data_IF_984411478827
#
_entry.id   IF_984411478827
#
_cell.length_a   1.000
_cell.length_b   1.000
_cell.length_c   1.000
_cell.angle_alpha   90.00
_cell.angle_beta   90.00
_cell.angle_gamma   90.00
#
_symmetry.space_group_name_H-M   'P 1'
#
loop_
_entity.id
_entity.type
_entity.pdbx_description
1 polymer ?
#
# COMPACT_ATOMS: atom_id res chain seq x y z
N UNK A 1 -21.36 0.67 8.30
CA UNK A 1 -20.75 -0.42 9.07
C UNK A 1 -19.68 -0.01 9.65
N UNK A 2 -19.46 0.45 10.80
CA UNK A 2 -17.66 1.08 11.34
C UNK A 2 -16.91 0.41 10.99
N UNK A 3 -16.01 1.30 11.12
CA UNK A 3 -14.21 1.74 10.66
C UNK A 3 -13.61 0.03 10.97
N UNK A 4 -13.96 0.07 12.08
CA UNK A 4 -13.26 -1.61 12.64
C UNK A 4 -13.58 -2.39 11.93
N UNK A 5 -15.23 -2.48 11.73
CA UNK A 5 -15.86 -4.11 11.27
C UNK A 5 -15.66 -3.93 9.80
N UNK A 6 -15.44 -3.37 9.13
CA UNK A 6 -15.22 -2.94 7.93
C UNK A 6 -13.96 -3.46 7.71
N UNK A 7 -12.65 -2.45 7.91
CA UNK A 7 -11.20 -3.21 8.03
C UNK A 7 -11.10 -5.26 8.15
N UNK A 8 -11.75 -5.29 9.86
CA UNK A 8 -11.76 -6.29 10.07
C UNK A 8 -12.67 -7.72 8.68
N UNK A 9 -13.57 -7.42 8.46
CA UNK A 9 -14.76 -7.97 7.53
C UNK A 9 -13.85 -7.96 5.98
N UNK A 10 -12.58 -7.49 5.29
CA UNK A 10 -12.12 -7.74 4.05
C UNK A 10 -10.94 -7.99 5.11
N UNK A 11 -10.00 -7.55 5.56
CA UNK A 11 -8.50 -7.64 5.95
C UNK A 11 -7.95 -8.50 6.90
N UNK A 12 -9.62 -9.01 7.92
CA UNK A 12 -8.86 -10.11 8.60
C UNK A 12 -8.42 -11.71 7.94
N UNK A 13 -7.99 -12.61 8.49
CA UNK A 13 -7.01 -13.39 8.04
C UNK A 13 -5.70 -13.98 8.04
N UNK A 14 -5.04 -14.91 7.70
CA UNK A 14 -3.59 -15.28 7.21
C UNK A 14 -3.12 -15.00 5.89
N UNK A 15 -2.70 -14.06 5.73
CA UNK A 15 -2.32 -13.83 4.18
C UNK A 15 -0.72 -13.76 3.97
N UNK A 16 -0.76 -15.18 2.98
CA UNK A 16 0.32 -15.36 2.42
C UNK A 16 0.88 -14.68 1.33
N UNK A 17 2.49 -13.78 1.45
CA UNK A 17 2.58 -12.90 0.46
C UNK A 17 4.37 -13.46 -0.34
N UNK A 18 4.24 -11.96 -0.74
CA UNK A 18 5.88 -11.57 -1.25
C UNK A 18 6.10 -10.17 -1.32
N UNK A 19 6.89 -9.71 -0.44
CA UNK A 19 7.56 -8.71 -0.30
C UNK A 19 8.44 -8.26 -1.23
N UNK A 20 8.75 -7.01 -2.41
CA UNK A 20 9.50 -6.67 -3.28
C UNK A 20 9.86 -5.30 -2.95
N UNK A 21 11.10 -4.87 -2.88
CA UNK A 21 11.65 -3.87 -2.31
C UNK A 21 12.47 -3.30 -3.87
N UNK A 22 11.88 -2.40 -4.16
CA UNK A 22 12.34 -1.35 -5.44
C UNK A 22 13.14 0.00 -4.70
N UNK A 23 13.98 0.30 -5.54
CA UNK A 23 14.52 1.79 -4.86
C UNK A 23 13.74 2.91 -5.81
N UNK A 24 14.54 4.27 -5.87
CA UNK A 24 13.96 5.40 -6.45
C UNK A 24 13.87 5.24 -7.60
N UNK A 25 14.25 4.71 -8.55
CA UNK A 25 14.44 4.07 -10.09
C UNK A 25 13.64 3.15 -10.18
N UNK A 26 12.83 2.63 -9.29
CA UNK A 26 12.24 1.20 -9.70
C UNK A 26 13.09 -0.20 -9.73
N UNK A 27 14.47 0.11 -9.69
CA UNK A 27 15.45 -1.30 -9.63
C UNK A 27 14.67 -2.08 -8.24
N UNK A 28 14.72 -3.36 -8.51
CA UNK A 28 14.50 -4.77 -7.47
C UNK A 28 15.87 -4.40 -6.88
N UNK A 29 15.66 -4.19 -5.45
CA UNK A 29 16.43 -4.57 -4.22
C UNK A 29 16.56 -5.97 -3.70
N UNK A 30 15.81 -6.18 -3.35
CA UNK A 30 15.57 -7.70 -2.14
C UNK A 30 13.36 -7.74 -2.82
N UNK A 31 13.89 -9.38 -2.55
CA UNK A 31 12.89 -9.75 -1.95
C UNK A 31 12.46 -11.07 -0.97
N UNK A 32 11.12 -10.98 -0.51
CA UNK A 32 11.19 -12.31 0.57
C UNK A 32 9.73 -12.24 0.91
N UNK A 33 9.41 -13.71 1.45
CA UNK A 33 8.17 -14.32 1.29
C UNK A 33 7.63 -13.91 2.65
N UNK A 34 6.41 -13.64 2.76
CA UNK A 34 5.98 -13.27 4.55
C UNK A 34 4.84 -13.62 4.78
N UNK A 35 4.17 -13.76 5.69
CA UNK A 35 2.92 -13.96 6.10
C UNK A 35 2.42 -12.74 7.08
N UNK A 36 1.33 -12.48 7.08
CA UNK A 36 0.27 -10.95 7.99
C UNK A 36 -0.97 -11.85 8.10
N UNK A 37 -1.10 -12.15 9.82
CA UNK A 37 -2.30 -12.21 10.39
C UNK A 37 -2.64 -10.97 10.94
N UNK A 38 -4.25 -11.18 10.69
CA UNK A 38 -5.27 -9.73 10.62
C UNK A 38 -6.09 -10.52 12.15
N UNK A 39 -6.37 -10.45 13.04
CA UNK A 39 -7.43 -10.65 13.46
C UNK A 39 -7.75 -10.05 14.90
N UNK A 40 -9.12 -10.18 15.05
CA UNK A 40 -10.04 -9.75 16.60
C UNK A 40 -9.46 -10.49 17.70
N UNK A 41 -8.80 -10.29 18.50
CA UNK A 41 -7.95 -10.59 19.33
C UNK A 41 -8.47 -10.15 20.71
N UNK A 42 -9.89 -10.73 22.06
CA UNK A 42 -10.14 -9.93 22.69
C UNK A 42 -10.67 -8.14 22.19
N UNK A 43 -11.30 -7.93 21.36
CA UNK A 43 -11.89 -6.31 21.10
C UNK A 43 -10.12 -5.51 20.49
N UNK A 44 -9.03 -5.81 20.58
CA UNK A 44 -7.91 -5.86 19.63
C UNK A 44 -7.36 -6.40 18.24
N UNK A 45 -7.58 -5.21 17.61
CA UNK A 45 -6.77 -5.89 15.73
C UNK A 45 -5.53 -5.80 16.34
N UNK A 46 -5.31 -7.32 15.90
CA UNK A 46 -3.76 -7.77 15.97
C UNK A 46 -3.23 -8.23 14.29
N UNK A 47 -2.19 -7.38 14.37
CA UNK A 47 -1.26 -7.70 12.70
C UNK A 47 -0.10 -7.88 13.17
N UNK A 48 -0.13 -9.48 12.47
CA UNK A 48 1.08 -9.52 12.82
C UNK A 48 1.84 -10.44 11.52
N UNK A 49 3.43 -9.76 11.49
CA UNK A 49 4.08 -10.09 10.25
C UNK A 49 5.09 -10.78 10.43
N UNK A 50 5.32 -12.26 9.40
CA UNK A 50 6.02 -13.18 9.79
C UNK A 50 7.37 -13.15 8.81
N UNK A 51 8.50 -12.65 9.01
CA UNK A 51 8.96 -13.36 7.85
C UNK A 51 9.33 -14.72 7.25
N UNK A 52 9.33 -14.73 5.66
CA UNK A 52 9.16 -16.94 6.06
C UNK A 52 10.47 -17.32 5.97
N UNK A 53 11.65 -16.31 5.20
CA UNK A 53 13.05 -17.03 5.60
C UNK A 53 13.97 -17.01 7.22
N UNK A 54 13.26 -16.03 8.14
CA UNK A 54 13.75 -16.20 9.65
C UNK A 54 12.66 -16.44 10.29
N UNK A 55 11.35 -16.71 10.26
CA UNK A 55 10.53 -17.05 11.35
C UNK A 55 10.50 -15.66 12.19
N UNK A 56 10.65 -14.75 12.13
CA UNK A 56 10.85 -13.12 12.93
C UNK A 56 9.65 -13.12 12.90
N UNK A 57 8.99 -12.63 13.61
CA UNK A 57 7.51 -12.11 13.88
C UNK A 57 7.52 -10.63 14.68
N UNK A 58 6.64 -9.82 13.91
CA UNK A 58 6.51 -8.40 14.59
C UNK A 58 5.05 -7.77 14.53
N UNK A 59 4.11 -7.62 15.50
CA UNK A 59 3.32 -7.50 15.96
C UNK A 59 2.80 -6.19 16.06
N UNK A 60 1.63 -5.67 15.43
CA UNK A 60 0.75 -4.29 16.38
C UNK A 60 -0.17 -4.40 16.45
N UNK A 61 -0.77 -4.07 17.75
CA UNK A 61 -2.09 -3.96 18.29
C UNK A 61 -3.09 -2.33 18.11
N UNK A 62 -4.23 -2.29 17.94
CA UNK A 62 -4.95 -1.17 17.96
C UNK A 62 -6.35 -1.48 18.13
N UNK A 63 -6.60 -0.41 19.33
CA UNK A 63 -7.82 -0.80 19.42
C UNK A 63 -8.72 -0.25 17.96
N UNK A 64 -8.98 0.46 17.75
CA UNK A 64 -9.33 1.00 16.38
C UNK A 64 -8.54 0.97 15.34
N UNK A 65 -9.11 1.31 14.14
CA UNK A 65 -7.88 1.75 13.13
C UNK A 65 -7.76 3.46 13.14
N UNK A 66 -6.23 3.10 12.70
CA UNK A 66 -5.40 4.86 13.20
C UNK A 66 -6.33 5.88 12.53
N UNK A 67 -6.63 6.89 13.44
CA UNK A 67 -7.29 8.44 12.88
C UNK A 67 -6.95 8.67 11.36
N UNK A 68 -5.70 8.53 10.56
CA UNK A 68 -5.44 8.54 9.81
C UNK A 68 -5.37 7.86 8.63
N UNK A 69 -5.87 6.27 9.11
CA UNK A 69 -6.27 5.77 8.17
C UNK A 69 -7.59 6.24 7.38
N UNK A 70 -7.41 5.78 5.73
CA UNK A 70 -8.62 5.98 4.98
C UNK A 70 -9.24 4.51 4.66
N UNK A 71 -10.75 4.18 4.79
CA UNK A 71 -10.78 3.01 4.29
C UNK A 71 -12.28 3.11 3.71
N UNK A 72 -12.61 2.08 2.27
CA UNK A 72 -13.13 2.08 1.35
C UNK A 72 -14.51 1.12 2.02
N UNK A 73 -15.22 1.42 1.33
CA UNK A 73 -16.90 0.69 1.67
C UNK A 73 -16.25 -0.95 1.21
N UNK A 74 -15.04 -1.10 0.26
CA UNK A 74 -14.72 -2.27 -0.80
C UNK A 74 -13.87 -2.77 0.38
N UNK A 75 -13.73 -2.06 1.27
CA UNK A 75 -12.33 -2.89 2.50
C UNK A 75 -10.75 -2.01 1.69
N UNK A 76 -10.33 -1.23 0.60
CA UNK A 76 -9.58 -0.74 0.73
C UNK A 76 -8.78 0.44 1.43
N UNK A 77 -7.77 0.75 1.74
CA UNK A 77 -7.45 1.36 2.69
C UNK A 77 -6.02 2.41 2.08
N UNK A 78 -5.94 3.52 2.80
CA UNK A 78 -4.39 4.12 2.83
C UNK A 78 -4.20 4.48 4.40
N UNK A 79 -3.25 4.59 4.36
CA UNK A 79 -2.54 4.78 6.09
C UNK A 79 -1.10 5.94 5.46
N UNK A 80 -1.19 6.94 6.33
CA UNK A 80 0.06 7.68 6.38
C UNK A 80 -0.17 9.34 7.14
N UNK A 81 0.74 9.77 7.51
CA UNK A 81 0.32 10.72 8.51
C UNK A 81 -0.98 11.80 8.11
N UNK A 82 -1.65 12.54 9.64
CA UNK A 82 -2.21 13.37 8.88
C UNK A 82 -1.92 14.65 7.93
N UNK A 83 -0.55 15.06 8.25
CA UNK A 83 -0.07 16.06 7.11
C UNK A 83 1.20 15.91 6.79
N UNK A 84 2.10 15.88 5.62
CA UNK A 84 3.21 15.88 4.50
C UNK A 84 3.44 17.30 4.63
N UNK A 85 5.04 17.27 4.86
CA UNK A 85 5.56 18.05 4.03
C UNK A 85 7.20 18.25 3.52
N UNK A 86 7.88 19.19 3.76
CA UNK A 86 9.70 18.58 2.98
C UNK A 86 10.14 17.47 3.71
N UNK A 87 9.75 16.88 4.92
CA UNK A 87 10.27 16.16 5.98
C UNK A 87 9.82 14.54 5.05
N UNK A 88 11.01 13.33 5.55
CA UNK A 88 10.78 12.05 4.76
C UNK A 88 9.40 11.73 5.58
N UNK A 89 8.34 10.49 5.11
CA UNK A 89 7.27 10.40 5.48
C UNK A 89 7.10 9.01 4.56
N UNK A 90 5.92 7.90 5.29
CA UNK A 90 5.73 6.64 4.69
C UNK A 90 4.01 6.55 4.88
N UNK A 91 3.98 6.34 3.39
CA UNK A 91 2.27 6.01 3.02
C UNK A 91 2.62 4.48 2.83
N UNK A 92 0.91 3.88 3.12
CA UNK A 92 1.09 2.85 2.47
C UNK A 92 -0.72 2.57 2.47
N UNK A 93 -0.86 1.88 0.77
CA UNK A 93 -1.82 1.78 0.13
C UNK A 93 -2.29 0.28 -0.31
N UNK A 94 -3.72 -0.33 -0.12
CA UNK A 94 -3.99 -1.45 0.36
C UNK A 94 -5.09 -1.48 -1.12
N UNK A 95 -5.22 -2.40 -2.22
CA UNK A 95 -6.10 -2.72 -2.67
C UNK A 95 -6.29 -4.39 -2.27
N UNK A 96 -7.65 -4.38 -2.06
CA UNK A 96 -8.72 -5.97 -1.56
C UNK A 96 -9.42 -6.40 -2.77
N UNK A 97 -8.95 -7.65 -3.03
CA UNK A 97 -10.33 -8.56 -4.20
C UNK A 97 -10.50 -9.41 -3.17
N UNK A 98 -11.22 -10.06 -2.72
CA UNK A 98 -11.98 -11.12 -2.32
C UNK A 98 -10.44 -11.92 -1.50
N UNK A 99 -9.99 -12.75 -1.61
CA UNK A 99 -9.06 -13.79 -0.66
C UNK A 99 -7.32 -12.87 -1.22
N UNK A 100 -7.30 -11.90 -2.31
CA UNK A 100 -6.14 -10.94 -2.81
C UNK A 100 -6.30 -9.67 -2.09
N UNK A 101 -4.86 -9.18 -2.64
CA UNK A 101 -4.29 -8.24 -1.63
C UNK A 101 -2.68 -7.93 -2.60
N UNK A 102 -3.14 -6.55 -2.72
CA UNK A 102 -1.83 -5.88 -3.40
C UNK A 102 -1.83 -4.96 -2.33
N UNK A 103 -0.49 -4.60 -1.81
CA UNK A 103 0.13 -3.30 -0.76
C UNK A 103 1.11 -2.94 -1.19
N UNK A 104 1.07 -1.60 -1.09
CA UNK A 104 2.12 -0.72 -1.11
C UNK A 104 2.51 -0.08 -0.67
N UNK A 105 3.80 -0.15 0.38
CA UNK A 105 4.70 1.28 1.93
C UNK A 105 5.55 2.24 0.33
N UNK A 106 4.89 3.17 0.54
CA UNK A 106 6.30 4.23 -0.19
C UNK A 106 6.42 4.73 1.27
N UNK A 107 8.20 4.71 0.65
CA UNK A 107 8.81 5.98 1.76
C UNK A 107 9.28 7.23 0.84
N UNK A 108 8.88 8.14 1.10
CA UNK A 108 9.28 9.36 0.64
C UNK A 108 10.82 10.09 1.49
N UNK A 109 11.41 10.66 0.68
CA UNK A 109 12.11 11.73 0.88
C UNK A 109 11.86 13.05 0.41
N UNK A 110 12.91 13.46 0.91
CA UNK A 110 12.98 15.15 0.67
C UNK A 110 13.15 15.65 -0.72
N UNK A 111 13.59 14.87 -1.56
CA UNK A 111 13.91 15.18 -2.53
C UNK A 111 12.62 14.00 -4.44
N UNK A 112 12.03 12.76 -3.48
CA UNK A 112 11.30 12.04 -4.15
C UNK A 112 10.97 11.08 -3.35
N UNK A 113 10.36 9.91 -4.41
CA UNK A 113 10.40 8.33 -3.89
C UNK A 113 11.58 7.85 -3.49
N UNK A 114 12.08 7.44 -2.04
CA UNK A 114 13.14 7.03 -1.86
C UNK A 114 13.20 5.13 -1.93
N UNK A 115 12.24 4.70 -1.36
CA UNK A 115 12.01 3.21 -1.44
C UNK A 115 10.23 2.78 -1.61
N UNK A 116 10.03 1.99 -2.43
CA UNK A 116 9.06 1.21 -2.65
C UNK A 116 9.03 -0.33 -1.84
N UNK A 117 8.19 -0.71 -1.33
CA UNK A 117 7.96 -2.42 -0.79
C UNK A 117 6.48 -2.22 -1.57
N UNK A 118 6.97 -2.90 -2.45
CA UNK A 118 5.45 -3.75 -3.31
C UNK A 118 5.11 -5.36 -2.61
N UNK A 119 3.30 -5.51 -2.46
CA UNK A 119 3.45 -6.73 -1.68
C UNK A 119 2.16 -7.30 -2.45
N UNK A 120 2.30 -8.52 -2.67
CA UNK A 120 1.18 -9.28 -3.22
C UNK A 120 0.85 -10.39 -2.11
N UNK A 121 -0.57 -10.84 -1.54
CA UNK A 121 -0.94 -11.28 -0.66
C UNK A 121 -2.38 -12.00 -0.86
N UNK A 122 -2.49 -13.48 -0.73
CA UNK A 122 -3.54 -13.90 -0.96
C UNK A 122 -3.62 -14.67 0.70
N UNK A 123 -4.93 -14.86 1.14
CA UNK A 123 -5.47 -15.65 1.86
C UNK A 123 -5.37 -17.47 1.88
N UNK A 124 -5.03 -17.71 0.70
CA UNK A 124 -5.30 -18.78 -0.13
C UNK A 124 -3.76 -19.58 0.49
N UNK A 125 -3.59 -21.17 0.86
CA UNK A 125 -2.21 -21.52 1.25
C UNK A 125 -1.28 -21.82 0.20
N UNK A 126 -1.38 -22.01 -0.96
CA UNK A 126 0.06 -21.84 -2.29
C UNK A 126 -0.32 -20.49 -2.33
N UNK A 127 -0.64 -19.13 -1.95
CA UNK A 127 -0.41 -18.22 -1.99
C UNK A 127 -0.76 -17.40 -3.06
N UNK A 128 0.16 -16.41 -3.55
CA UNK A 128 0.07 -15.92 -4.94
C UNK A 128 0.96 -16.60 -5.90
N UNK A 129 0.55 -16.26 -6.77
CA UNK A 129 1.48 -16.76 -8.34
C UNK A 129 2.63 -15.61 -7.95
N UNK A 130 3.84 -16.41 -8.18
CA UNK A 130 4.84 -15.49 -8.20
C UNK A 130 5.04 -14.14 -9.94
N UNK A 131 5.35 -13.04 -9.16
CA UNK A 131 5.68 -12.21 -9.86
C UNK A 131 7.04 -12.36 -10.46
N UNK A 132 7.37 -11.77 -12.16
CA UNK A 132 8.32 -11.87 -12.99
C UNK A 132 9.58 -11.48 -11.69
N UNK A 133 10.87 -11.85 -11.77
CA UNK A 133 12.32 -11.61 -11.22
C UNK A 133 13.37 -11.36 -12.03
N UNK A 134 14.29 -10.32 -12.12
CA UNK A 134 13.17 -8.76 -11.16
C UNK A 134 12.02 -8.46 -11.72
N UNK A 135 11.50 -7.49 -11.21
CA UNK A 135 9.89 -6.89 -11.81
C UNK A 135 10.28 -5.96 -12.77
N UNK A 136 9.88 -6.05 -13.72
CA UNK A 136 9.72 -5.28 -14.87
C UNK A 136 9.34 -4.04 -14.98
N UNK A 137 9.40 -3.49 -13.98
CA UNK A 137 9.19 -1.98 -13.65
C UNK A 137 9.28 -0.88 -14.86
N UNK A 138 8.59 -0.43 -15.22
CA UNK A 138 8.44 0.97 -16.20
C UNK A 138 7.62 2.15 -15.66
N UNK A 139 8.59 3.22 -15.68
CA UNK A 139 7.87 4.35 -15.46
C UNK A 139 7.72 5.25 -16.35
N UNK A 140 6.39 5.78 -16.78
CA UNK A 140 6.09 6.75 -17.58
C UNK A 140 5.92 8.17 -16.81
N UNK A 141 5.55 9.55 -17.60
CA UNK A 141 5.46 10.82 -17.44
C UNK A 141 3.63 10.95 -17.69
N UNK A 142 3.16 11.45 -16.40
CA UNK A 142 2.11 11.72 -16.59
C UNK A 142 1.23 13.05 -15.88
N UNK A 143 1.77 14.17 -16.64
CA UNK A 143 2.39 15.64 -16.38
C UNK A 143 2.83 15.49 -15.47
N UNK A 144 3.40 16.45 -14.30
CA UNK A 144 3.96 16.59 -13.00
C UNK A 144 4.31 15.27 -12.43
N UNK A 145 3.56 14.49 -12.38
CA UNK A 145 3.30 12.84 -12.02
C UNK A 145 3.96 11.42 -13.01
N UNK A 146 4.08 10.57 -12.18
CA UNK A 146 4.73 9.38 -12.97
C UNK A 146 3.72 8.35 -12.20
N UNK A 147 3.78 7.51 -13.17
CA UNK A 147 2.58 6.26 -13.24
C UNK A 147 3.63 4.82 -13.32
N UNK A 148 4.57 4.26 -12.58
CA UNK A 148 5.37 3.14 -12.36
C UNK A 148 4.50 1.85 -12.41
N UNK A 149 4.25 1.20 -13.76
CA UNK A 149 3.78 -0.20 -13.80
C UNK A 149 4.96 -1.14 -13.29
N UNK A 150 4.13 -1.82 -11.92
CA UNK A 150 5.12 -2.69 -11.16
C UNK A 150 5.23 -4.01 -12.13
N UNK A 151 4.26 -4.43 -12.52
CA UNK A 151 4.01 -6.17 -13.04
C UNK A 151 2.73 -5.70 -14.04
N UNK A 152 2.21 -6.52 -14.85
CA UNK A 152 0.87 -6.24 -15.61
C UNK A 152 -0.30 -6.11 -15.31
N UNK A 153 -0.23 -6.39 -13.84
CA UNK A 153 -1.51 -5.89 -13.40
C UNK A 153 -1.68 -4.44 -12.03
N UNK A 154 -0.63 -3.92 -11.77
CA UNK A 154 -0.18 -3.40 -10.87
C UNK A 154 0.06 -1.93 -11.16
N UNK A 155 -0.70 -0.34 -11.35
CA UNK A 155 0.58 0.37 -11.25
C UNK A 155 0.33 1.16 -10.18
N UNK A 156 0.91 2.58 -10.19
CA UNK A 156 1.25 3.15 -8.92
C UNK A 156 1.49 4.51 -9.27
N UNK A 157 0.74 5.52 -9.01
CA UNK A 157 0.72 7.29 -9.20
C UNK A 157 1.81 7.22 -8.10
N UNK A 158 2.57 7.78 -8.75
CA UNK A 158 3.69 8.32 -7.69
C UNK A 158 3.71 10.30 -8.05
N UNK A 159 4.01 10.48 -7.32
CA UNK A 159 4.60 12.29 -6.64
C UNK A 159 5.82 12.36 -6.69
N UNK A 160 7.16 12.88 -7.73
CA UNK A 160 8.53 12.53 -7.72
C UNK A 160 8.76 14.09 -7.87
N UNK A 161 7.89 15.02 -7.22
CA UNK A 161 8.51 16.19 -7.05
C UNK A 161 9.57 16.51 -5.87
N UNK A 162 10.31 17.10 -5.72
CA UNK A 162 10.77 17.40 -4.33
C UNK A 162 10.04 19.19 -3.89
N UNK A 163 9.72 18.68 -2.43
CA UNK A 163 8.32 19.15 -1.87
C UNK A 163 8.59 20.88 -1.16
N UNK A 164 8.37 21.72 -1.87
CA UNK A 164 7.82 23.01 -1.00
C UNK A 164 5.94 22.47 -0.48
N UNK A 165 6.24 23.39 0.48
CA UNK A 165 4.72 23.50 1.43
C UNK A 165 3.99 24.01 0.93
N UNK A 166 4.00 24.58 -0.19
CA UNK A 166 2.29 24.76 -1.07
C UNK A 166 1.88 23.98 -1.52
N UNK A 167 2.66 22.77 -2.39
CA UNK A 167 2.24 22.08 -3.17
C UNK A 167 1.93 20.71 -2.01
N UNK A 168 0.11 20.42 -2.69
CA UNK A 168 0.01 19.12 -2.26
C UNK A 168 0.59 18.01 -2.94
N UNK A 169 0.34 16.58 -1.93
CA UNK A 169 0.98 15.68 -2.69
C UNK A 169 -0.11 14.56 -2.80
N UNK A 170 0.34 13.44 -3.84
CA UNK A 170 -0.65 12.21 -3.87
C UNK A 170 0.36 11.03 -4.13
N UNK A 171 -0.33 9.91 -3.50
CA UNK A 171 -0.09 8.65 -3.99
C UNK A 171 -1.03 7.59 -4.58
N UNK A 172 -1.20 6.83 -4.97
CA UNK A 172 -2.11 5.86 -5.56
C UNK A 172 -1.64 4.48 -5.80
N UNK A 173 -2.51 3.45 -5.88
CA UNK A 173 -2.41 2.51 -6.55
C UNK A 173 -3.66 1.73 -7.67
N UNK A 174 -3.23 1.36 -8.21
CA UNK A 174 -4.47 1.01 -9.03
C UNK A 174 -4.09 -0.71 -9.86
N UNK A 175 -5.14 -1.44 -9.44
CA UNK A 175 -4.98 -2.85 -10.03
C UNK A 175 -6.13 -2.86 -10.46
N UNK A 176 -5.37 -3.57 -12.12
CA UNK A 176 -6.49 -4.10 -13.08
C UNK A 176 -6.14 -5.36 -13.16
N UNK A 177 -7.88 -5.58 -12.13
CA UNK A 177 -7.79 -7.05 -11.89
C UNK A 177 -9.11 -8.31 -12.70
N UNK A 178 -8.30 -9.32 -13.46
CA UNK A 178 -8.39 -9.84 -14.34
C UNK A 178 -10.28 -10.21 -14.55
N UNK A 179 -10.79 -10.66 -13.40
CA UNK A 179 -12.35 -10.59 -13.43
C UNK A 179 -13.09 -9.35 -12.12
N UNK A 180 -12.33 -8.47 -12.40
CA UNK A 180 -13.47 -7.52 -11.23
C UNK A 180 -13.05 -6.17 -11.74
N UNK A 181 -12.11 -6.07 -13.12
CA UNK A 181 -11.99 -4.65 -13.86
C UNK A 181 -10.67 -3.69 -12.51
N UNK A 182 -11.10 -2.54 -13.00
CA UNK A 182 -10.23 -1.93 -12.18
C UNK A 182 -10.43 -1.39 -10.61
N UNK A 183 -9.66 -1.90 -9.87
CA UNK A 183 -9.71 -1.21 -8.09
C UNK A 183 -8.77 -0.63 -8.51
N UNK A 184 -8.92 0.46 -7.73
CA UNK A 184 -8.12 1.24 -6.98
C UNK A 184 -8.01 2.32 -5.34
N UNK A 185 -7.59 2.79 -5.21
CA UNK A 185 -6.86 3.51 -3.91
C UNK A 185 -6.62 4.83 -4.54
N UNK A 186 -6.45 6.08 -3.48
CA UNK A 186 -5.40 7.01 -4.20
C UNK A 186 -5.61 7.83 -2.98
N UNK A 187 -4.63 8.39 -2.38
CA UNK A 187 -4.23 9.08 -1.00
C UNK A 187 -3.73 10.19 -1.43
N UNK A 188 -4.40 11.43 -1.04
CA UNK A 188 -4.27 12.55 -1.06
C UNK A 188 -3.74 13.62 -0.08
N UNK A 189 -3.29 14.67 -0.91
CA UNK A 189 -2.84 15.67 0.69
C UNK A 189 -3.05 17.19 -0.54
N UNK A 190 -3.93 18.06 0.66
CA UNK A 190 -4.03 19.30 -0.24
C UNK A 190 -3.13 20.22 0.03
N UNK A 191 -3.04 21.65 -0.96
CA UNK A 191 -1.99 22.92 -0.14
C UNK A 191 -1.36 23.01 1.10
N UNK A 192 -0.85 23.06 1.66
CA UNK A 192 -0.45 23.11 3.06
C UNK A 192 -0.28 21.77 3.95
N UNK A 193 -0.53 21.10 2.77
CA UNK A 193 0.05 19.20 3.44
C UNK A 193 -0.70 18.11 4.19
N UNK A 194 -2.25 19.02 4.39
CA UNK A 194 -3.40 18.40 4.90
C UNK A 194 -4.03 17.00 3.97
N UNK A 195 -3.67 16.37 5.02
CA UNK A 195 -4.80 14.76 4.21
C UNK A 195 -6.17 15.40 3.69
N UNK A 196 -6.56 15.33 2.94
CA UNK A 196 -7.80 15.22 2.05
C UNK A 196 -8.18 13.72 1.79
N UNK A 197 -10.16 13.81 2.32
CA UNK A 197 -10.51 12.28 2.11
C UNK A 197 -9.79 11.32 0.81
N UNK A 198 -10.11 10.10 0.89
CA UNK A 198 -9.93 8.91 -0.12
C UNK A 198 -11.05 9.24 -0.92
N UNK A 199 -10.04 9.30 -2.33
CA UNK A 199 -10.76 9.92 -3.76
C UNK A 199 -10.47 8.28 -4.68
N UNK A 200 -11.56 7.72 -5.03
CA UNK A 200 -11.52 6.70 -6.10
C UNK A 200 -10.88 7.72 -7.01
N UNK A 201 -10.81 8.41 -7.61
CA UNK A 201 -10.24 9.16 -8.83
C UNK A 201 -9.00 9.29 -8.79
N UNK A 202 -8.15 8.58 -10.07
CA UNK A 202 -6.85 9.10 -10.80
C UNK A 202 -6.76 10.25 -11.29
#
# INVERSE_FOLDING_TARGET
MNRRQTLLQFNSGCWHGCFVRLDGAGREQQRFPTSLEVRDAAGLIQATLTYGHTGRSQSMNFLEPPGTMQLSELGHWSLGPAYVGPMPWVSELCVVSGDQRRRLIARHSSNSIDTIVYVRESRQADGVAPAAEPLPVSITARGELQIWQLDDEVELLVDPRTRPWDQGSVSGMRWHHPSRGVLQVVRRYGPGGALSPLDPSW
#
